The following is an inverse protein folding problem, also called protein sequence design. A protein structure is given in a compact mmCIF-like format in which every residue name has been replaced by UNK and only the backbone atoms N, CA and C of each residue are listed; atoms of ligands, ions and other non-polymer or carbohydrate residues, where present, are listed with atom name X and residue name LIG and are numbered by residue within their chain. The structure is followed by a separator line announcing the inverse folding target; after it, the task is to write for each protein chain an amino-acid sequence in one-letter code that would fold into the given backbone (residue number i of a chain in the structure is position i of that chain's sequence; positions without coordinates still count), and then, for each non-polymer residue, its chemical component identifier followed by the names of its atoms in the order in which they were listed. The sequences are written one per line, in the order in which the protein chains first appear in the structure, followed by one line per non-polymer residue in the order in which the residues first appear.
data_IF_523102348109
#
_entry.id   IF_523102348109
#
_cell.length_a   1.000
_cell.length_b   1.000
_cell.length_c   1.000
_cell.angle_alpha   90.00
_cell.angle_beta   90.00
_cell.angle_gamma   90.00
#
_symmetry.space_group_name_H-M   'P 1'
#
loop_
_entity.id
_entity.type
_entity.pdbx_description
1 polymer ?
#
# COMPACT_ATOMS: atom_id res chain seq x y z
N UNK A 1 -36.38 -31.75 42.65
CA UNK A 1 -37.46 -31.91 41.51
C UNK A 1 -36.57 -31.43 40.45
N UNK A 2 -35.74 -31.51 39.31
CA UNK A 2 -35.68 -31.04 38.33
C UNK A 2 -36.65 -31.18 37.12
N UNK A 3 -37.22 -30.37 36.74
CA UNK A 3 -38.28 -30.14 35.48
C UNK A 3 -37.54 -29.76 34.02
N UNK A 4 -37.98 -30.91 33.55
CA UNK A 4 -36.80 -30.83 32.02
C UNK A 4 -38.11 -29.92 30.86
N UNK A 5 -37.43 -28.89 30.41
CA UNK A 5 -37.98 -28.30 29.39
C UNK A 5 -38.06 -28.66 27.95
N UNK A 6 -38.93 -28.91 26.91
CA UNK A 6 -38.75 -29.60 26.19
C UNK A 6 -38.17 -28.68 24.75
N UNK A 7 -37.65 -29.56 24.08
CA UNK A 7 -36.97 -29.42 22.94
C UNK A 7 -37.25 -28.72 22.01
N UNK A 8 -37.28 -27.60 21.36
CA UNK A 8 -37.20 -27.29 20.25
C UNK A 8 -36.89 -27.48 18.99
N UNK A 9 -37.42 -28.17 18.24
CA UNK A 9 -37.04 -28.91 16.70
C UNK A 9 -36.70 -27.51 15.88
N UNK A 10 -35.26 -27.36 15.35
CA UNK A 10 -35.01 -26.22 14.35
C UNK A 10 -35.61 -27.09 12.90
N UNK A 11 -36.50 -26.31 12.39
CA UNK A 11 -36.73 -26.60 11.21
C UNK A 11 -36.03 -25.93 9.90
N UNK A 12 -34.70 -27.05 9.42
CA UNK A 12 -34.26 -26.21 8.16
C UNK A 12 -35.11 -25.56 7.55
N UNK A 13 -35.31 -23.94 7.23
CA UNK A 13 -35.56 -23.34 5.96
C UNK A 13 -34.38 -23.55 4.97
N UNK A 14 -35.07 -24.26 3.75
CA UNK A 14 -34.02 -24.06 2.70
C UNK A 14 -33.82 -23.27 2.12
N UNK A 15 -32.36 -22.22 1.73
CA UNK A 15 -32.36 -21.34 1.16
C UNK A 15 -32.93 -20.97 -0.10
N UNK A 16 -33.67 -19.56 0.00
CA UNK A 16 -34.25 -19.02 -0.85
C UNK A 16 -33.64 -19.39 -2.87
N UNK A 17 -34.15 -19.94 -3.54
CA UNK A 17 -33.64 -19.91 -4.90
C UNK A 17 -32.86 -18.25 -5.32
N UNK A 18 -31.48 -18.47 -6.26
CA UNK A 18 -30.96 -17.07 -6.50
C UNK A 18 -31.50 -15.98 -7.01
N UNK A 19 -31.59 -15.33 -6.23
CA UNK A 19 -31.16 -13.71 -6.74
C UNK A 19 -30.32 -13.86 -7.77
N UNK A 20 -30.78 -13.39 -9.01
CA UNK A 20 -29.20 -13.46 -10.17
C UNK A 20 -29.06 -11.91 -10.13
N UNK A 21 -27.89 -11.71 -9.21
CA UNK A 21 -27.66 -10.44 -9.30
C UNK A 21 -27.56 -9.78 -10.77
N UNK A 22 -28.13 -8.40 -10.73
CA UNK A 22 -27.70 -7.74 -12.04
C UNK A 22 -26.13 -7.23 -11.51
N UNK A 23 -25.60 -8.23 -13.11
CA UNK A 23 -24.44 -7.75 -13.41
C UNK A 23 -23.93 -6.60 -13.03
N UNK A 24 -22.93 -6.48 -12.71
CA UNK A 24 -22.19 -4.82 -12.49
C UNK A 24 -21.55 -4.17 -13.68
N UNK A 25 -22.52 -3.20 -13.94
CA UNK A 25 -22.81 -2.55 -15.16
C UNK A 25 -21.36 -1.17 -14.99
N UNK A 26 -20.89 -1.39 -14.29
CA UNK A 26 -19.31 0.00 -14.45
C UNK A 26 -18.55 -0.48 -14.88
N UNK A 27 -17.70 0.27 -15.05
CA UNK A 27 -16.71 0.04 -15.79
C UNK A 27 -15.40 -0.84 -15.01
N UNK A 28 -15.09 -2.10 -16.23
CA UNK A 28 -13.82 -2.56 -15.69
C UNK A 28 -12.98 -2.21 -15.50
N UNK A 29 -12.03 -1.79 -14.24
CA UNK A 29 -11.00 -1.53 -13.67
C UNK A 29 -9.67 -2.74 -13.18
N UNK A 30 -8.65 -2.40 -14.37
CA UNK A 30 -7.94 -3.53 -13.69
C UNK A 30 -6.42 -2.36 -13.12
N UNK A 31 -6.05 -2.83 -11.87
CA UNK A 31 -5.22 -2.33 -10.82
C UNK A 31 -3.71 -2.79 -10.93
N UNK A 32 -2.48 -2.37 -11.36
CA UNK A 32 -1.32 -2.21 -11.44
C UNK A 32 -0.90 -1.95 -10.23
N UNK A 33 -0.18 -2.42 -9.25
CA UNK A 33 1.04 -2.34 -8.23
C UNK A 33 2.16 -1.76 -8.65
N UNK A 34 2.61 -0.41 -8.73
CA UNK A 34 4.05 -0.35 -8.90
C UNK A 34 4.92 -0.52 -7.43
N UNK A 35 5.70 -1.73 -7.71
CA UNK A 35 5.95 -2.07 -6.00
C UNK A 35 6.68 -3.02 -5.84
N UNK A 36 7.81 -3.44 -5.61
CA UNK A 36 8.50 -5.05 -5.27
C UNK A 36 7.73 -5.24 -3.47
N UNK A 37 7.24 -4.25 -2.75
CA UNK A 37 6.76 -4.10 -1.51
C UNK A 37 5.87 -5.51 -1.24
N UNK A 38 6.38 -6.46 -0.45
CA UNK A 38 4.89 -7.43 -0.53
C UNK A 38 3.96 -7.25 0.35
N UNK A 39 4.37 -6.07 1.46
CA UNK A 39 3.74 -5.86 2.64
C UNK A 39 2.48 -4.11 1.54
N UNK A 40 2.55 -3.63 0.81
CA UNK A 40 2.20 -3.60 0.24
C UNK A 40 0.92 -4.46 -0.82
N UNK A 41 1.28 -5.04 -1.52
CA UNK A 41 0.60 -5.94 -2.11
C UNK A 41 -0.45 -6.72 -0.82
N UNK A 42 0.06 -7.28 -0.07
CA UNK A 42 -1.52 -7.50 0.93
C UNK A 42 -2.07 -6.85 1.47
N UNK A 43 -1.85 -5.49 1.58
CA UNK A 43 -3.00 -4.74 1.52
C UNK A 43 -3.85 -4.77 1.21
N UNK A 44 -3.71 -4.52 -0.36
CA UNK A 44 -4.35 -4.43 -1.55
C UNK A 44 -5.25 -5.64 -1.63
N UNK A 45 -4.28 -7.05 -1.45
CA UNK A 45 -5.34 -7.71 -1.40
C UNK A 45 -6.45 -8.30 -0.39
N UNK A 46 -5.52 -8.03 0.79
CA UNK A 46 -6.88 -8.12 2.14
C UNK A 46 -8.13 -6.74 1.90
N UNK A 47 -7.68 -5.63 1.42
CA UNK A 47 -8.60 -4.54 1.17
C UNK A 47 -9.74 -5.54 -0.18
N UNK A 48 -9.37 -6.71 -0.82
CA UNK A 48 -10.20 -6.78 -2.06
C UNK A 48 -9.87 -6.68 -3.34
N UNK A 49 -8.71 -6.29 -3.58
CA UNK A 49 -7.88 -5.92 -4.53
C UNK A 49 -7.04 -6.84 -4.77
N UNK A 50 -7.14 -7.58 -6.48
CA UNK A 50 -6.04 -8.48 -7.08
C UNK A 50 -5.53 -7.43 -8.05
N UNK A 51 -4.23 -6.62 -7.44
CA UNK A 51 -3.39 -5.80 -8.70
C UNK A 51 -2.51 -7.18 -9.80
N UNK A 52 -2.21 -6.53 -10.39
CA UNK A 52 -1.13 -6.60 -11.47
C UNK A 52 0.02 -6.15 -10.85
N UNK A 53 1.27 -6.68 -10.47
CA UNK A 53 2.59 -6.39 -9.36
C UNK A 53 3.66 -6.41 -11.05
N UNK A 54 4.03 -5.32 -10.93
CA UNK A 54 5.33 -4.42 -11.94
C UNK A 54 6.07 -3.68 -10.73
N UNK A 55 7.68 -4.54 -11.41
CA UNK A 55 9.16 -4.14 -10.18
C UNK A 55 9.32 -2.87 -10.85
N UNK A 56 8.82 -1.60 -10.14
CA UNK A 56 10.20 -0.35 -11.09
C UNK A 56 11.40 -0.46 -10.61
N UNK A 57 12.18 0.16 -11.62
CA UNK A 57 13.99 0.06 -11.69
C UNK A 57 14.10 2.02 -11.68
N UNK A 58 13.94 2.09 -10.57
CA UNK A 58 13.99 3.34 -10.24
C UNK A 58 15.70 3.68 -9.15
N UNK A 59 16.22 4.17 -9.98
CA UNK A 59 16.85 4.66 -8.55
C UNK A 59 17.23 5.67 -7.97
N UNK A 60 16.67 5.28 -6.54
CA UNK A 60 15.74 6.09 -5.89
C UNK A 60 17.08 7.29 -5.23
N UNK A 61 17.99 6.71 -5.13
CA UNK A 61 19.36 7.40 -4.22
C UNK A 61 19.94 8.95 -5.35
N UNK A 62 19.87 8.41 -6.95
CA UNK A 62 19.81 9.42 -7.70
C UNK A 62 18.80 10.35 -8.01
N UNK A 63 17.88 10.11 -7.66
CA UNK A 63 16.23 10.81 -7.87
C UNK A 63 16.48 11.75 -6.61
N UNK A 64 16.95 11.13 -5.27
CA UNK A 64 16.47 12.07 -4.06
C UNK A 64 18.13 13.21 -4.23
N UNK A 65 19.04 12.85 -4.69
CA UNK A 65 20.12 13.66 -4.61
C UNK A 65 20.05 14.55 -5.91
N UNK A 66 19.29 14.44 -6.88
CA UNK A 66 18.53 15.49 -8.14
C UNK A 66 17.68 16.26 -7.57
N UNK A 67 16.98 16.45 -6.41
CA UNK A 67 16.02 17.58 -5.57
C UNK A 67 16.84 18.58 -5.38
N UNK A 68 16.47 19.76 -5.36
CA UNK A 68 16.71 20.83 -4.92
C UNK A 68 17.23 20.99 -3.27
N UNK A 69 18.57 21.28 -2.84
CA UNK A 69 18.15 21.35 -1.03
C UNK A 69 17.08 22.80 -0.89
N UNK A 70 16.75 21.51 0.24
CA UNK A 70 15.65 22.28 0.84
C UNK A 70 14.21 22.00 0.76
N UNK A 71 14.40 20.72 -0.71
CA UNK A 71 12.88 20.45 -1.00
C UNK A 71 11.89 19.77 0.49
N UNK A 72 10.79 19.63 0.60
CA UNK A 72 10.27 19.81 1.56
C UNK A 72 10.08 17.89 1.72
N UNK A 73 10.27 17.02 3.02
CA UNK A 73 10.33 15.97 3.33
C UNK A 73 8.75 15.00 2.22
N UNK A 74 7.75 15.96 2.20
CA UNK A 74 6.47 15.45 1.58
C UNK A 74 6.73 14.95 0.19
N UNK A 75 7.41 16.26 -0.56
CA UNK A 75 7.89 16.00 -1.92
C UNK A 75 8.87 15.11 -2.05
N UNK A 76 9.84 15.00 -1.23
CA UNK A 76 10.48 13.82 -1.78
C UNK A 76 10.11 12.42 -2.17
N UNK A 77 9.18 12.24 -0.83
CA UNK A 77 8.24 10.69 -1.04
C UNK A 77 7.68 10.45 -2.08
N UNK A 78 6.49 12.15 -2.39
CA UNK A 78 5.76 12.10 -3.66
C UNK A 78 6.56 11.91 -5.33
N UNK A 79 7.82 12.59 -5.09
CA UNK A 79 8.49 12.68 -6.08
C UNK A 79 9.18 11.22 -6.28
N UNK A 80 10.07 9.98 -5.44
CA UNK A 80 9.74 8.84 -5.67
C UNK A 80 8.51 7.73 -5.79
N UNK A 81 7.15 8.31 -5.39
CA UNK A 81 5.74 7.46 -5.55
C UNK A 81 5.71 7.86 -7.11
N UNK A 82 5.98 8.88 -7.53
CA UNK A 82 5.79 9.06 -9.08
C UNK A 82 6.47 8.48 -9.80
N UNK A 83 7.63 8.54 -9.96
CA UNK A 83 8.86 8.11 -10.13
C UNK A 83 8.48 6.88 -10.31
N UNK A 84 8.05 5.62 -9.84
CA UNK A 84 7.54 4.38 -9.60
C UNK A 84 6.66 3.96 -10.46
N UNK A 85 5.83 4.66 -10.55
CA UNK A 85 4.27 4.63 -11.22
C UNK A 85 4.82 4.94 -12.40
N UNK A 86 5.33 6.10 -13.29
CA UNK A 86 5.43 6.49 -14.23
C UNK A 86 6.93 5.34 -15.12
N UNK A 87 7.69 4.99 -14.30
CA UNK A 87 8.84 3.69 -15.18
C UNK A 87 8.50 2.76 -15.34
N UNK A 88 7.15 2.08 -14.45
CA UNK A 88 6.28 1.00 -14.93
C UNK A 88 5.52 1.30 -15.93
N UNK A 89 5.05 2.13 -16.08
CA UNK A 89 4.26 2.94 -17.49
C UNK A 89 5.23 2.69 -18.60
N UNK A 90 6.17 3.74 -18.52
CA UNK A 90 7.53 3.85 -19.99
C UNK A 90 8.10 2.61 -20.15
N UNK A 91 7.91 1.47 -19.58
CA UNK A 91 8.82 0.32 -19.70
C UNK A 91 7.93 -0.81 -20.01
N UNK A 92 6.38 -1.03 -19.69
CA UNK A 92 5.83 -1.77 -19.47
C UNK A 92 4.50 -1.43 -20.18
N UNK A 93 4.03 -0.26 -20.47
CA UNK A 93 2.70 0.37 -20.27
C UNK A 93 1.49 -0.16 -21.31
N UNK A 94 2.49 -0.42 -22.46
CA UNK A 94 1.47 -1.25 -23.76
C UNK A 94 1.30 -2.92 -23.63
N UNK A 95 1.95 -3.50 -22.73
CA UNK A 95 2.16 -4.97 -22.56
C UNK A 95 0.92 -4.73 -21.27
N UNK A 96 0.97 -3.80 -20.49
CA UNK A 96 0.03 -3.96 -19.26
C UNK A 96 -1.73 -3.48 -19.90
N UNK A 97 -1.38 -2.42 -20.82
CA UNK A 97 -2.74 -2.88 -21.62
C UNK A 97 -3.12 -3.88 -22.18
N UNK A 98 -2.23 -4.37 -22.97
CA UNK A 98 -2.96 -5.92 -23.92
C UNK A 98 -3.31 -6.69 -22.88
N UNK A 99 -2.59 -6.91 -21.54
CA UNK A 99 -2.89 -7.69 -20.60
C UNK A 99 -4.05 -7.65 -19.71
N UNK A 100 -4.49 -6.27 -19.54
CA UNK A 100 -6.14 -5.83 -18.99
C UNK A 100 -6.90 -5.77 -20.16
N UNK A 101 -6.72 -5.77 -21.56
CA UNK A 101 -7.60 -5.59 -21.80
C UNK A 101 -8.05 -7.23 -22.81
N UNK A 102 -7.08 -7.97 -22.39
CA UNK A 102 -7.15 -9.11 -22.20
C UNK A 102 -8.65 -9.95 -21.30
N UNK A 103 -8.18 -9.12 -20.02
CA UNK A 103 -8.75 -9.71 -18.65
C UNK A 103 -10.26 -8.84 -19.06
N UNK A 104 -10.54 -8.26 -20.23
CA UNK A 104 -11.97 -7.59 -20.44
C UNK A 104 -11.87 -5.80 -19.68
N UNK A 105 -10.69 -4.92 -19.02
CA UNK A 105 -10.88 -3.82 -18.43
C UNK A 105 -10.90 -3.35 -19.40
N UNK A 106 -11.86 -2.21 -19.57
CA UNK A 106 -11.89 -0.42 -20.45
C UNK A 106 -11.06 0.36 -19.45
N UNK A 107 -10.57 0.26 -18.14
CA UNK A 107 -9.58 1.39 -17.45
C UNK A 107 -8.42 0.84 -16.99
N UNK A 108 -7.12 0.92 -16.79
CA UNK A 108 -5.74 1.10 -16.01
C UNK A 108 -5.60 2.01 -14.89
N UNK A 109 -5.62 1.41 -13.70
CA UNK A 109 -5.08 1.98 -12.59
C UNK A 109 -3.35 1.80 -12.22
N UNK A 110 -2.40 2.59 -12.25
CA UNK A 110 -1.50 2.32 -11.74
C UNK A 110 -0.83 3.32 -10.30
N UNK A 111 -0.51 2.26 -9.53
CA UNK A 111 -0.60 2.78 -8.08
C UNK A 111 1.35 2.54 -7.81
N UNK A 112 1.86 3.72 -7.20
CA UNK A 112 3.17 3.99 -7.11
C UNK A 112 3.17 4.11 -5.36
N UNK A 113 3.81 3.55 -4.88
CA UNK A 113 3.75 3.98 -3.44
C UNK A 113 5.65 4.23 -2.72
N UNK A 114 5.62 5.53 -2.12
CA UNK A 114 7.24 5.42 -1.05
C UNK A 114 6.59 5.84 -0.06
N UNK A 115 7.90 5.31 0.73
CA UNK A 115 7.59 5.61 2.17
C UNK A 115 9.12 5.96 2.89
N UNK A 116 9.00 6.80 3.67
CA UNK A 116 10.26 7.33 4.83
C UNK A 116 9.61 7.86 5.84
N UNK A 117 10.91 7.47 7.07
CA UNK A 117 10.78 7.69 8.24
C UNK A 117 10.93 9.14 8.93
N UNK A 118 10.62 9.97 8.90
CA UNK A 118 11.23 11.75 9.57
C UNK A 118 11.52 10.83 11.07
N UNK A 119 12.36 11.77 11.42
CA UNK A 119 13.25 10.90 12.41
C UNK A 119 14.29 12.62 12.75
N UNK A 120 14.42 12.96 13.79
CA UNK A 120 15.41 14.29 13.90
C UNK A 120 15.20 15.24 12.73
N UNK A 121 14.63 15.51 12.12
CA UNK A 121 14.02 16.43 10.82
C UNK A 121 15.20 15.91 9.47
N UNK A 122 15.32 14.20 9.60
CA UNK A 122 15.91 13.63 8.36
C UNK A 122 15.16 12.91 8.34
N UNK A 123 15.26 12.31 7.19
CA UNK A 123 14.45 11.43 6.55
C UNK A 123 15.09 10.32 6.21
N UNK A 124 14.91 8.85 6.82
CA UNK A 124 15.22 7.49 6.80
C UNK A 124 14.42 6.49 6.22
N UNK A 125 15.23 6.16 5.38
CA UNK A 125 14.46 5.38 4.43
C UNK A 125 14.79 3.50 4.64
N UNK A 126 15.21 2.56 3.94
CA UNK A 126 15.75 1.37 4.54
C UNK A 126 17.00 1.36 4.46
N UNK A 127 17.19 0.69 5.87
CA UNK A 127 18.54 0.45 6.62
C UNK A 127 19.95 -0.09 5.74
N UNK A 128 19.27 -1.78 5.15
CA UNK A 128 19.82 -2.85 4.16
C UNK A 128 20.76 -3.20 4.95
N UNK A 129 21.58 -2.82 5.90
CA UNK A 129 22.54 -3.09 7.09
C UNK A 129 21.80 -3.00 8.48
N UNK A 130 22.75 -4.86 9.18
CA UNK A 130 22.15 -4.38 10.56
C UNK A 130 22.41 -3.23 11.60
N UNK A 131 24.31 -2.82 11.23
CA UNK A 131 24.59 -1.65 11.98
C UNK A 131 23.76 -0.86 11.64
N UNK A 132 23.08 -0.43 10.43
CA UNK A 132 22.36 0.94 10.47
C UNK A 132 21.24 0.58 11.20
N UNK A 133 20.88 -0.12 10.82
CA UNK A 133 19.31 -0.82 11.70
C UNK A 133 19.23 -0.33 13.36
N UNK A 134 20.26 -0.90 13.45
CA UNK A 134 20.71 -0.63 15.06
C UNK A 134 20.91 0.71 15.66
N UNK A 135 22.03 1.34 14.69
CA UNK A 135 22.08 3.04 15.01
C UNK A 135 21.20 3.40 15.28
N UNK A 136 20.08 3.47 13.74
CA UNK A 136 18.98 4.12 13.86
C UNK A 136 17.89 3.48 15.06
N UNK A 137 17.64 2.51 15.70
CA UNK A 137 16.86 1.46 16.42
C UNK A 137 17.48 2.28 18.27
N UNK A 138 18.81 2.70 18.61
CA UNK A 138 19.69 3.65 19.64
C UNK A 138 18.90 4.80 19.03
N UNK A 139 18.56 4.92 18.63
CA UNK A 139 18.22 7.15 18.20
C UNK A 139 16.59 7.16 18.89
N UNK A 140 15.74 5.59 18.01
CA UNK A 140 14.05 5.48 17.65
C UNK A 140 14.07 5.54 18.83
N UNK A 141 14.47 4.71 20.00
CA UNK A 141 13.57 3.74 20.93
C UNK A 141 13.11 4.98 22.12
N UNK A 142 12.13 4.60 22.65
CA UNK A 142 11.68 5.15 23.84
C UNK A 142 10.86 6.88 23.32
N UNK A 143 11.31 7.15 21.52
CA UNK A 143 10.38 8.43 21.17
C UNK A 143 9.53 8.53 20.05
N UNK A 144 9.34 8.74 19.15
CA UNK A 144 8.58 9.17 18.12
C UNK A 144 9.40 9.68 16.90
N UNK A 145 8.41 8.80 15.64
CA UNK A 145 9.04 9.43 14.54
C UNK A 145 7.84 9.60 13.35
N UNK A 146 7.63 10.41 12.39
CA UNK A 146 6.63 10.28 11.47
C UNK A 146 6.96 9.91 10.05
N UNK A 147 5.85 8.58 9.63
CA UNK A 147 6.16 7.80 8.67
C UNK A 147 5.24 8.75 7.77
N UNK A 148 6.12 8.97 6.39
CA UNK A 148 5.92 9.52 5.16
C UNK A 148 5.78 8.91 4.30
N UNK A 149 4.03 8.15 4.02
CA UNK A 149 3.79 7.62 2.65
C UNK A 149 2.99 8.60 1.07
N UNK A 150 4.38 8.40 0.53
CA UNK A 150 3.73 8.38 -0.69
C UNK A 150 3.25 7.98 -1.37
N UNK A 151 2.16 9.07 -2.48
CA UNK A 151 1.70 7.83 -3.34
C UNK A 151 0.93 8.87 -4.77
N UNK A 152 1.63 8.02 -5.53
CA UNK A 152 0.64 8.18 -7.24
C UNK A 152 0.09 7.37 -7.68
N UNK A 153 -1.38 7.74 -8.28
CA UNK A 153 -2.28 6.84 -8.93
C UNK A 153 -2.01 7.83 -10.62
N UNK A 154 -1.69 6.72 -11.31
CA UNK A 154 -2.12 7.25 -12.48
C UNK A 154 -3.38 6.22 -13.40
N UNK A 155 -3.84 7.20 -14.21
CA UNK A 155 -5.16 6.58 -14.97
C UNK A 155 -4.83 6.45 -16.28
N UNK A 156 -5.27 5.28 -16.64
CA UNK A 156 -5.02 5.02 -18.61
C UNK A 156 -6.62 4.69 -18.83
N UNK A 157 -7.12 5.02 -20.15
CA UNK A 157 -8.75 4.55 -20.63
C UNK A 157 -7.69 3.16 -21.97
N UNK A 158 -7.98 2.21 -21.62
CA UNK A 158 -8.31 1.23 -22.36
C UNK A 158 -8.96 1.15 -23.52
N UNK A 159 -10.14 1.89 -23.54
CA UNK A 159 -11.50 1.66 -24.30
C UNK A 159 -10.66 1.83 -26.03
N UNK A 160 -10.96 1.15 -27.03
CA UNK A 160 -10.33 0.65 -28.31
C UNK A 160 -9.38 0.04 -28.25
N UNK A 161 -8.22 -0.24 -29.86
CA UNK A 161 -7.49 -1.01 -30.28
C UNK A 161 -6.34 0.04 -30.32
N UNK A 162 -6.04 1.21 -29.92
CA UNK A 162 -5.34 2.42 -29.96
C UNK A 162 -4.67 2.13 -29.03
N UNK A 163 -2.85 2.96 -28.87
CA UNK A 163 -2.16 2.78 -27.75
C UNK A 163 -3.04 3.04 -26.32
N UNK A 164 -2.27 3.05 -24.94
CA UNK A 164 -2.56 3.35 -24.02
C UNK A 164 -2.56 5.01 -23.79
N UNK A 165 -3.45 5.24 -23.62
CA UNK A 165 -3.74 6.56 -23.31
C UNK A 165 -3.81 7.20 -21.81
N UNK A 166 -3.24 7.92 -21.66
CA UNK A 166 -3.35 8.25 -19.50
C UNK A 166 -4.34 9.70 -19.69
N UNK A 167 -5.41 9.51 -19.01
CA UNK A 167 -6.35 10.47 -19.11
C UNK A 167 -6.21 11.34 -17.62
N UNK A 168 -5.32 10.50 -16.22
CA UNK A 168 -5.32 11.05 -14.67
C UNK A 168 -4.50 11.43 -14.33
N UNK A 169 -3.71 12.31 -13.44
CA UNK A 169 -2.84 11.41 -12.39
C UNK A 169 -3.01 12.40 -11.38
N UNK A 170 -2.72 12.06 -9.98
CA UNK A 170 -2.73 12.49 -9.06
C UNK A 170 -1.56 11.76 -8.04
N UNK A 171 -1.51 13.06 -7.10
CA UNK A 171 -0.31 12.65 -5.88
C UNK A 171 -0.39 13.13 -4.73
N UNK A 172 -0.33 12.55 -3.89
CA UNK A 172 -0.26 13.06 -2.53
C UNK A 172 0.12 11.79 -1.27
N UNK A 173 0.54 12.70 -0.21
CA UNK A 173 1.21 11.77 1.22
C UNK A 173 0.28 11.50 2.20
N UNK A 174 0.10 10.20 3.21
CA UNK A 174 -0.08 10.20 4.51
C UNK A 174 0.86 10.25 5.50
N UNK A 175 0.88 11.44 6.17
CA UNK A 175 1.35 11.19 7.84
C UNK A 175 1.06 10.64 8.63
N UNK A 176 1.94 9.59 9.28
CA UNK A 176 1.34 8.90 10.83
C UNK A 176 2.42 8.96 11.80
N UNK A 177 2.16 9.43 12.62
CA UNK A 177 2.91 9.36 13.72
C UNK A 177 3.58 7.91 14.21
N UNK A 178 4.45 7.41 14.44
CA UNK A 178 4.56 6.28 15.12
C UNK A 178 5.52 6.26 16.34
N UNK A 179 5.26 5.52 17.67
CA UNK A 179 5.59 5.86 18.53
C UNK A 179 6.46 4.59 19.01
N UNK A 180 7.40 4.48 19.66
CA UNK A 180 8.08 3.52 19.50
C UNK A 180 8.34 2.90 20.77
N UNK A 181 8.32 1.82 21.03
CA UNK A 181 8.46 1.21 22.88
C UNK A 181 10.26 1.50 23.02
N UNK A 182 10.59 1.28 24.21
CA UNK A 182 12.10 1.20 24.58
C UNK A 182 12.44 -0.05 24.92
N UNK A 183 12.79 -0.76 23.98
CA UNK A 183 13.26 -2.36 23.90
C UNK A 183 14.63 -2.53 23.96
N UNK A 184 14.64 -3.50 25.24
CA UNK A 184 16.19 -4.06 25.09
C UNK A 184 17.41 -4.08 24.45
N UNK A 185 18.79 -3.72 24.37
CA UNK A 185 19.50 -4.33 23.41
C UNK A 185 19.41 -5.54 22.89
N UNK A 186 19.26 -6.45 23.70
CA UNK A 186 19.62 -7.99 23.41
C UNK A 186 17.81 -8.29 22.77
N UNK A 187 16.59 -7.41 22.55
CA UNK A 187 16.06 -7.99 22.05
C UNK A 187 15.71 -7.40 20.76
N UNK A 188 16.59 -5.93 20.15
CA UNK A 188 17.15 -5.50 19.01
C UNK A 188 17.71 -6.19 18.43
N UNK A 189 19.26 -7.02 19.26
CA UNK A 189 19.78 -7.50 18.28
C UNK A 189 19.02 -8.69 17.65
N UNK A 190 18.28 -9.88 18.74
CA UNK A 190 17.88 -10.82 18.04
C UNK A 190 16.40 -10.28 17.01
N UNK A 191 15.68 -9.03 17.10
CA UNK A 191 15.17 -8.66 15.99
C UNK A 191 15.18 -7.72 14.54
N UNK A 192 16.73 -7.93 14.94
CA UNK A 192 17.46 -7.25 13.58
C UNK A 192 17.80 -8.06 12.45
N UNK A 193 18.83 -9.34 13.63
CA UNK A 193 19.20 -10.41 12.87
C UNK A 193 18.19 -11.52 12.10
N UNK A 194 17.12 -11.12 12.51
CA UNK A 194 16.10 -11.67 11.60
C UNK A 194 15.77 -11.27 9.94
N UNK A 195 16.46 -10.42 9.92
CA UNK A 195 16.96 -9.33 8.66
C UNK A 195 15.19 -8.53 8.28
N UNK A 196 14.11 -8.86 8.81
CA UNK A 196 12.56 -8.14 8.70
C UNK A 196 12.94 -6.63 8.35
N UNK A 197 13.94 -5.92 9.44
CA UNK A 197 13.27 -4.49 9.51
C UNK A 197 14.66 -4.34 8.20
N UNK A 198 14.81 -5.06 7.25
CA UNK A 198 16.44 -4.12 6.92
C UNK A 198 15.91 -4.01 5.30
N UNK A 199 14.47 -4.17 5.24
CA UNK A 199 13.79 -3.51 4.13
C UNK A 199 13.21 -2.83 3.87
N UNK A 200 12.57 -2.40 5.22
CA UNK A 200 11.53 -1.19 5.57
C UNK A 200 11.93 -0.02 6.20
N UNK A 201 11.08 0.86 5.45
CA UNK A 201 11.37 2.13 5.97
C UNK A 201 11.58 2.30 7.33
N UNK A 202 12.50 2.92 7.90
CA UNK A 202 12.62 2.82 9.44
C UNK A 202 13.01 2.07 10.15
N UNK A 203 13.31 1.26 9.43
CA UNK A 203 13.62 -0.17 10.07
C UNK A 203 13.13 -0.85 10.94
N UNK A 204 11.95 -0.54 10.57
CA UNK A 204 10.65 -1.64 11.72
C UNK A 204 9.73 -2.15 10.41
N UNK A 205 8.37 -3.01 11.23
CA UNK A 205 7.52 -3.18 10.58
C UNK A 205 6.18 -3.09 11.98
N UNK A 206 5.07 -3.01 11.74
CA UNK A 206 3.79 -3.16 12.76
C UNK A 206 3.36 -4.23 12.53
N UNK A 207 3.03 -4.91 11.27
CA UNK A 207 2.42 -5.99 11.07
C UNK A 207 2.90 -7.41 11.09
N UNK A 208 4.01 -7.69 11.41
CA UNK A 208 5.34 -9.07 12.04
C UNK A 208 5.49 -8.70 13.09
N UNK A 209 7.37 -9.31 13.72
CA UNK A 209 7.86 -9.49 14.70
C UNK A 209 7.99 -7.38 15.04
N UNK A 210 8.67 -6.69 14.18
CA UNK A 210 8.71 -5.44 14.55
C UNK A 210 6.98 -4.12 15.36
N UNK A 211 6.46 -5.08 15.46
CA UNK A 211 4.99 -4.49 16.33
C UNK A 211 5.19 -4.89 17.68
N UNK A 212 5.97 -5.82 17.97
CA UNK A 212 6.32 -6.17 19.50
C UNK A 212 6.95 -4.38 20.25
N UNK A 213 7.49 -3.78 19.47
CA UNK A 213 7.96 -2.54 19.62
C UNK A 213 7.33 -1.01 19.27
N UNK A 214 6.51 -1.47 19.46
CA UNK A 214 5.38 -0.24 18.55
C UNK A 214 4.21 -0.21 19.68
N UNK A 215 4.51 1.13 20.84
CA UNK A 215 3.86 1.09 21.60
C UNK A 215 2.01 2.34 21.08
N UNK A 216 2.50 2.93 20.09
CA UNK A 216 1.27 3.71 19.53
C UNK A 216 1.37 3.94 18.04
N UNK A 217 0.56 4.04 17.50
CA UNK A 217 -0.27 4.88 16.29
C UNK A 217 -0.63 6.15 16.22
N UNK A 218 -0.70 7.52 15.91
CA UNK A 218 -1.55 8.36 15.51
C UNK A 218 -1.79 8.71 14.08
N UNK A 219 -2.86 8.01 13.28
CA UNK A 219 -2.62 8.11 12.60
C UNK A 219 -3.36 6.75 11.16
N UNK A 220 -3.16 6.72 10.44
CA UNK A 220 -3.25 5.82 9.72
C UNK A 220 -2.59 4.40 9.80
N UNK A 221 -3.11 3.09 10.22
CA UNK A 221 -2.26 2.36 10.55
C UNK A 221 -1.74 1.61 8.98
N UNK A 222 -2.83 1.67 8.16
CA UNK A 222 -2.22 0.99 6.62
C UNK A 222 -1.49 1.66 5.64
N UNK A 223 -1.29 3.55 6.16
CA UNK A 223 0.19 3.74 5.19
C UNK A 223 1.33 3.22 6.31
N UNK A 224 1.18 3.03 7.21
CA UNK A 224 2.39 2.60 8.47
C UNK A 224 3.10 1.41 7.84
N UNK A 225 2.36 0.65 7.24
CA UNK A 225 2.74 -0.45 6.62
C UNK A 225 3.37 -0.34 4.80
N UNK A 226 2.77 0.87 4.65
CA UNK A 226 2.82 1.46 3.59
C UNK A 226 2.31 1.77 1.87
N UNK A 227 0.82 1.54 2.35
CA UNK A 227 0.22 2.24 1.31
C UNK A 227 -1.28 2.53 2.46
N UNK A 228 -1.51 3.75 1.93
CA UNK A 228 -2.35 3.83 2.86
C UNK A 228 -3.77 3.92 2.10
N UNK A 229 -5.07 3.07 2.35
CA UNK A 229 -6.26 2.83 1.96
C UNK A 229 -7.17 3.84 1.87
N UNK A 230 -7.41 4.75 2.98
CA UNK A 230 -8.11 6.21 2.79
C UNK A 230 -7.52 7.02 1.99
N UNK A 231 -6.21 7.27 1.79
CA UNK A 231 -5.62 8.43 0.46
C UNK A 231 -5.69 7.60 -0.64
N UNK A 232 -5.77 6.41 -1.05
CA UNK A 232 -5.59 5.63 -2.38
C UNK A 232 -7.14 6.05 -3.09
N UNK A 233 -8.33 5.73 -1.65
CA UNK A 233 -9.53 6.17 -1.95
C UNK A 233 -9.71 7.59 -2.20
N UNK A 234 -8.87 8.36 -1.60
CA UNK A 234 -9.48 10.11 -2.16
C UNK A 234 -8.90 10.00 -3.53
N UNK A 235 -8.14 9.71 -3.63
CA UNK A 235 -7.29 9.80 -4.99
C UNK A 235 -8.26 9.36 -6.13
N UNK A 236 -8.59 7.63 -5.64
CA UNK A 236 -9.09 7.46 -6.61
C UNK A 236 -10.78 7.95 -7.24
N UNK A 237 -11.54 8.96 -5.73
CA UNK A 237 -12.39 9.37 -6.19
C UNK A 237 -12.60 10.98 -6.31
N UNK A 238 -11.54 11.21 -6.45
CA UNK A 238 -10.86 12.34 -7.10
C UNK A 238 -10.94 12.00 -8.79
N UNK A 239 -10.74 10.95 -9.01
CA UNK A 239 -10.68 10.55 -10.78
C UNK A 239 -12.03 9.70 -11.14
N UNK A 240 -13.14 9.92 -10.30
CA UNK A 240 -14.28 9.45 -10.63
C UNK A 240 -14.49 7.88 -10.01
N UNK A 241 -13.39 7.35 -9.30
CA UNK A 241 -13.52 6.00 -9.46
C UNK A 241 -14.01 5.59 -7.76
N UNK A 242 -14.88 4.85 -7.70
CA UNK A 242 -15.39 4.24 -6.25
C UNK A 242 -14.62 3.54 -5.92
N UNK A 243 -14.06 2.86 -4.62
CA UNK A 243 -13.10 1.88 -3.85
C UNK A 243 -14.05 0.60 -4.06
N UNK A 244 -15.17 0.04 -4.37
CA UNK A 244 -15.25 -0.73 -4.57
C UNK A 244 -15.79 -1.53 -6.24
N UNK A 245 -15.29 -0.46 -7.05
CA UNK A 245 -14.67 -0.94 -8.57
C UNK A 245 -13.70 -1.26 -8.69
N UNK A 246 -12.94 -1.12 -7.79
CA UNK A 246 -11.14 -1.89 -7.88
C UNK A 246 -11.33 -3.32 -6.83
N UNK A 247 -12.32 -3.29 -6.25
CA UNK A 247 -12.82 -4.87 -5.58
C UNK A 247 -12.75 -6.06 -6.72
N UNK A 248 -12.14 -7.05 -6.32
CA UNK A 248 -12.25 -8.35 -7.06
C UNK A 248 -14.12 -8.48 -7.51
N UNK A 249 -14.35 -8.78 -8.43
CA UNK A 249 -15.49 -8.92 -9.05
C UNK A 249 -16.71 -10.26 -8.11
N UNK A 250 -15.99 -10.73 -7.25
CA UNK A 250 -17.19 -11.39 -6.44
C UNK A 250 -17.38 -11.07 -5.15
N UNK A 251 -17.07 -9.70 -4.97
CA UNK A 251 -16.35 -8.92 -3.87
C UNK A 251 -18.30 -7.76 -4.27
N UNK A 252 -18.44 -7.33 -5.22
CA UNK A 252 -19.35 -6.62 -6.42
C UNK A 252 -20.69 -6.77 -6.11
N UNK A 253 -20.67 -7.89 -5.42
CA UNK A 253 -22.16 -8.68 -5.82
C UNK A 253 -23.36 -8.18 -5.02
#
# INVERSE_FOLDING_TARGET
PFTTAPTRRHTHRRPAAGVRGRGYAGPMIRVVLASASPSRLRILQQAGVDPLIRHPQVDEDALQAALAEGTPHVRVVEELARAKAQDVLDREGESLADEARGAGADTLVVVGCDSMLLVDGRLEGKPHTYERAMARWQKMRGRHGVLITGHAVVLADLTGDGPLVVTGRATDTSDTTVHFGAPSDSDLDVYLRTGEPLECAGAFTIESLGGWFIDRIDGDPSSVIGLSLPLLRRLLEDAGIHAHQVWRPELRA
#
